data_IF_214097828256
#
_entry.id   IF_214097828256
#
_cell.length_a   1.000
_cell.length_b   1.000
_cell.length_c   1.000
_cell.angle_alpha   90.00
_cell.angle_beta   90.00
_cell.angle_gamma   90.00
#
_symmetry.space_group_name_H-M   'P 1'
#
loop_
_entity.id
_entity.type
_entity.pdbx_description
1 polymer ?
#
# COMPACT_ATOMS: atom_id res chain seq x y z
N UNK A 1 8.40 -12.81 22.03
CA UNK A 1 7.97 -11.68 20.80
C UNK A 1 9.10 -11.87 19.64
N UNK A 2 8.79 -12.11 18.62
CA UNK A 2 9.85 -11.69 17.50
C UNK A 2 9.82 -10.26 17.74
N UNK A 3 11.14 -9.98 16.75
CA UNK A 3 11.14 -8.28 16.51
C UNK A 3 10.45 -8.10 15.11
N UNK A 4 10.02 -6.98 14.97
CA UNK A 4 9.59 -6.39 13.80
C UNK A 4 9.82 -6.97 12.58
N UNK A 5 11.53 -6.90 12.37
CA UNK A 5 11.90 -7.63 11.33
C UNK A 5 11.82 -9.05 10.95
N UNK A 6 11.85 -9.48 11.79
CA UNK A 6 11.68 -10.88 12.09
C UNK A 6 10.08 -11.93 11.45
N UNK A 7 9.68 -10.53 11.83
CA UNK A 7 8.04 -10.65 11.73
C UNK A 7 7.60 -10.58 10.38
N UNK A 8 8.29 -9.35 9.46
CA UNK A 8 7.97 -9.24 7.65
C UNK A 8 8.53 -9.93 7.14
N UNK A 9 10.04 -10.05 7.32
CA UNK A 9 11.18 -10.62 6.66
C UNK A 9 11.61 -12.00 6.83
N UNK A 10 11.74 -12.65 8.17
CA UNK A 10 12.01 -13.86 8.41
C UNK A 10 11.00 -14.98 8.70
N UNK A 11 9.78 -14.63 8.89
CA UNK A 11 8.49 -15.32 9.08
C UNK A 11 8.49 -16.60 7.92
N UNK A 12 8.62 -15.99 6.76
CA UNK A 12 7.94 -16.68 5.65
C UNK A 12 6.64 -16.43 5.41
N UNK A 13 6.03 -15.81 5.70
CA UNK A 13 4.63 -15.80 6.01
C UNK A 13 4.92 -14.54 4.91
N UNK A 14 3.45 -14.47 4.09
CA UNK A 14 3.01 -13.31 3.08
C UNK A 14 1.41 -12.87 3.04
N UNK A 15 1.01 -12.17 2.77
CA UNK A 15 -0.57 -11.36 2.52
C UNK A 15 -1.15 -11.56 3.81
N UNK A 16 -2.26 -11.86 4.05
CA UNK A 16 -3.14 -11.69 5.26
C UNK A 16 -2.62 -12.68 5.94
N UNK A 17 -1.94 -14.24 6.40
CA UNK A 17 -1.10 -14.53 6.95
C UNK A 17 -0.23 -13.92 7.87
N UNK A 18 0.52 -12.83 7.04
CA UNK A 18 2.05 -11.78 7.71
C UNK A 18 0.89 -10.89 8.65
N UNK A 19 -0.04 -10.32 7.89
CA UNK A 19 -0.68 -9.19 8.47
C UNK A 19 -0.90 -9.49 10.27
N UNK A 20 -1.67 -10.71 10.04
CA UNK A 20 -2.13 -11.49 11.22
C UNK A 20 -1.62 -11.94 12.37
N UNK A 21 -0.49 -12.09 11.54
CA UNK A 21 0.96 -12.88 12.78
C UNK A 21 1.70 -11.56 13.18
N UNK A 22 1.75 -10.33 12.57
CA UNK A 22 2.70 -8.78 13.12
C UNK A 22 1.81 -8.63 13.90
N UNK A 23 0.06 -8.77 13.53
CA UNK A 23 -0.51 -7.62 14.55
C UNK A 23 -0.83 -8.63 16.23
N UNK A 24 -0.58 -10.06 16.00
CA UNK A 24 -0.45 -10.70 17.02
C UNK A 24 0.91 -10.75 17.92
N UNK A 25 1.48 -10.42 17.00
CA UNK A 25 3.56 -10.46 17.82
C UNK A 25 3.44 -9.18 19.04
N UNK A 26 2.58 -8.17 17.96
CA UNK A 26 2.84 -6.25 17.45
C UNK A 26 1.31 -5.93 17.74
N UNK A 27 0.53 -6.03 18.71
CA UNK A 27 -0.82 -5.13 18.53
C UNK A 27 -0.68 -4.08 18.68
N UNK A 28 -1.75 -3.75 18.14
CA UNK A 28 -1.65 -1.99 17.74
C UNK A 28 -1.16 -1.02 17.03
N UNK A 29 -0.37 -2.24 15.77
CA UNK A 29 0.36 -1.62 14.54
C UNK A 29 2.14 -0.92 15.52
N UNK A 30 2.00 -1.70 16.57
CA UNK A 30 3.31 -1.12 17.10
C UNK A 30 4.34 -1.03 16.55
N UNK A 31 5.02 -2.19 15.50
CA UNK A 31 5.90 -2.25 14.42
C UNK A 31 5.98 -1.45 13.51
N UNK A 32 5.49 -0.26 12.77
CA UNK A 32 5.50 1.25 12.57
C UNK A 32 6.34 1.61 13.17
N UNK A 33 6.54 1.61 13.85
CA UNK A 33 7.76 2.80 15.17
C UNK A 33 9.03 1.95 14.87
N UNK A 34 8.80 1.10 14.17
CA UNK A 34 10.65 0.22 14.32
C UNK A 34 10.57 -0.42 12.00
N UNK A 35 11.94 -0.59 12.44
CA UNK A 35 12.17 -1.27 10.93
C UNK A 35 12.02 -2.20 10.68
N UNK A 36 10.74 -2.84 10.06
CA UNK A 36 10.55 -3.48 9.11
C UNK A 36 11.37 -4.48 8.47
N UNK A 37 12.28 -3.40 8.00
CA UNK A 37 12.49 -4.36 6.36
C UNK A 37 14.35 -4.23 6.78
N UNK A 38 15.40 -5.53 6.52
CA UNK A 38 16.66 -4.82 6.54
C UNK A 38 17.37 -4.60 5.26
N UNK A 39 16.61 -4.19 4.33
CA UNK A 39 16.51 -3.19 3.57
C UNK A 39 15.93 -1.83 3.34
N UNK A 40 15.59 -1.68 4.47
CA UNK A 40 14.68 0.12 4.83
C UNK A 40 15.76 0.98 5.41
N UNK A 41 16.20 2.00 5.56
CA UNK A 41 16.91 3.11 5.80
C UNK A 41 16.24 3.54 7.28
N UNK A 42 15.02 3.71 7.50
CA UNK A 42 14.53 4.15 8.59
C UNK A 42 13.04 3.77 8.66
N UNK A 43 12.46 3.66 9.63
CA UNK A 43 10.82 3.66 9.49
C UNK A 43 9.65 4.87 8.27
N UNK A 44 9.07 4.49 8.35
CA UNK A 44 8.12 5.44 7.66
C UNK A 44 7.61 6.64 8.30
N UNK A 45 7.99 7.76 8.09
CA UNK A 45 7.78 9.24 9.28
C UNK A 45 6.61 9.54 8.39
N UNK A 46 5.81 10.44 9.60
CA UNK A 46 4.83 10.94 9.20
C UNK A 46 4.38 11.80 8.29
N UNK A 47 5.55 12.69 7.44
CA UNK A 47 5.83 13.90 6.15
C UNK A 47 5.70 13.11 5.31
N UNK A 48 6.14 11.42 5.49
CA UNK A 48 6.38 10.71 4.26
C UNK A 48 5.42 11.15 2.96
N UNK A 49 5.41 11.57 1.90
CA UNK A 49 4.40 11.15 1.04
C UNK A 49 4.42 9.77 0.29
N UNK A 50 3.81 8.74 0.45
CA UNK A 50 3.41 7.74 -0.32
C UNK A 50 2.74 7.73 -1.95
N UNK A 51 2.66 6.97 -2.75
CA UNK A 51 2.80 6.74 -4.32
C UNK A 51 2.07 5.70 -4.23
N UNK A 52 0.86 5.35 -4.71
CA UNK A 52 -0.23 4.37 -4.93
C UNK A 52 -0.03 4.69 -6.78
N UNK A 53 0.25 3.24 -7.02
CA UNK A 53 -0.25 2.96 -8.69
C UNK A 53 -1.36 2.67 -9.02
N UNK A 54 -2.21 3.65 -9.72
CA UNK A 54 -3.44 2.90 -10.48
C UNK A 54 -3.37 2.50 -11.40
N UNK A 55 -4.69 1.42 -11.28
CA UNK A 55 -4.39 -0.19 -12.92
C UNK A 55 -5.64 0.64 -12.96
N UNK A 56 -6.20 1.07 -14.50
CA UNK A 56 -7.17 1.29 -15.65
C UNK A 56 -7.14 -0.06 -16.68
N UNK A 57 -8.82 -0.59 -16.55
CA UNK A 57 -9.44 0.05 -16.35
C UNK A 57 -10.45 -0.28 -14.49
N UNK A 58 -9.40 -1.01 -13.70
CA UNK A 58 -10.06 -1.26 -12.74
C UNK A 58 -10.42 -0.49 -11.69
N UNK A 59 -9.56 0.47 -11.50
CA UNK A 59 -9.11 1.71 -10.61
C UNK A 59 -9.75 2.92 -10.45
N UNK A 60 -9.72 2.96 -11.98
CA UNK A 60 -10.38 4.50 -11.46
C UNK A 60 -11.41 4.37 -13.24
N UNK A 61 -12.48 5.54 -12.82
CA UNK A 61 -13.45 5.47 -13.79
C UNK A 61 -13.32 7.00 -14.03
N UNK A 62 -12.64 6.70 -15.67
CA UNK A 62 -12.16 7.52 -16.56
C UNK A 62 -13.30 8.80 -16.88
N UNK A 63 -14.53 8.32 -16.95
CA UNK A 63 -15.73 9.33 -17.32
C UNK A 63 -15.61 10.54 -16.32
N UNK A 64 -15.35 9.71 -15.03
CA UNK A 64 -15.50 11.17 -13.29
C UNK A 64 -14.20 11.59 -13.50
N UNK A 65 -13.14 10.93 -13.54
CA UNK A 65 -12.22 11.24 -13.42
C UNK A 65 -11.50 11.13 -11.85
N UNK A 66 -12.57 10.00 -11.02
CA UNK A 66 -12.17 9.27 -9.71
C UNK A 66 -11.70 7.97 -10.06
N UNK A 67 -10.65 7.72 -9.02
CA UNK A 67 -10.64 6.30 -8.11
C UNK A 67 -11.80 5.93 -7.91
N UNK A 68 -11.63 4.55 -8.01
CA UNK A 68 -12.33 3.06 -7.64
C UNK A 68 -12.45 3.21 -6.49
N UNK A 69 -13.00 2.73 -5.23
CA UNK A 69 -13.15 1.82 -4.08
C UNK A 69 -12.13 0.45 -4.59
N UNK A 70 -12.39 -0.08 -5.49
CA UNK A 70 -11.56 -1.23 -5.88
C UNK A 70 -9.92 -1.32 -6.17
N UNK A 71 -9.57 0.03 -6.32
CA UNK A 71 -8.22 -0.08 -5.95
C UNK A 71 -7.38 -0.30 -4.46
N UNK A 72 -8.08 -0.43 -3.44
CA UNK A 72 -8.22 -0.63 -2.54
C UNK A 72 -8.24 -2.08 -1.86
N UNK A 73 -8.99 -3.09 -3.27
CA UNK A 73 -9.17 -4.21 -3.01
C UNK A 73 -8.35 -5.27 -2.23
N UNK A 74 -7.11 -4.93 -2.58
CA UNK A 74 -6.07 -5.83 -1.74
C UNK A 74 -5.97 -5.48 -0.33
N UNK A 75 -6.44 -4.40 0.09
CA UNK A 75 -5.60 -4.27 1.70
C UNK A 75 -6.52 -4.94 2.09
N UNK A 76 -7.70 -5.25 2.17
CA UNK A 76 -8.28 -6.50 2.92
C UNK A 76 -7.90 -7.89 2.68
N UNK A 77 -7.14 -8.24 1.62
CA UNK A 77 -6.90 -9.62 1.40
C UNK A 77 -5.32 -9.89 1.72
N UNK A 78 -4.67 -8.95 1.75
CA UNK A 78 -3.10 -8.44 1.76
C UNK A 78 -2.59 -7.10 1.88
N UNK A 79 -2.10 -6.50 2.34
CA UNK A 79 -1.13 -5.61 2.07
C UNK A 79 -1.39 -4.40 0.65
N UNK A 80 -1.78 -3.31 0.60
CA UNK A 80 -1.46 -2.55 -0.17
C UNK A 80 0.18 -1.78 -0.64
N UNK A 81 0.51 -2.09 -1.27
CA UNK A 81 1.60 -1.70 -1.72
C UNK A 81 1.80 -0.31 -2.36
N UNK A 82 2.75 0.49 -1.75
CA UNK A 82 2.85 2.35 -2.02
C UNK A 82 4.40 2.22 -2.39
N UNK A 83 4.90 2.62 -2.76
CA UNK A 83 5.93 3.90 -3.08
C UNK A 83 6.13 5.01 -2.42
N UNK A 84 7.48 5.10 -1.42
CA UNK A 84 7.79 6.05 -0.56
C UNK A 84 8.34 6.69 -1.56
N UNK A 85 7.78 8.01 -2.04
CA UNK A 85 8.09 8.83 -2.87
C UNK A 85 9.87 9.82 -2.64
N UNK A 86 10.05 10.12 -1.38
CA UNK A 86 11.43 10.49 -1.26
C UNK A 86 12.86 9.65 -1.41
N UNK A 87 12.35 8.06 -1.52
CA UNK A 87 13.18 7.38 -1.83
C UNK A 87 13.39 6.55 -3.25
N UNK A 88 12.20 6.84 -3.88
CA UNK A 88 12.31 6.03 -4.79
C UNK A 88 12.48 6.99 -5.83
N UNK A 89 13.02 6.07 -6.84
CA UNK A 89 13.98 6.48 -8.16
C UNK A 89 12.70 6.07 -9.43
N UNK A 90 13.50 6.90 -10.18
CA UNK A 90 12.23 6.62 -11.73
C UNK A 90 12.57 5.29 -12.32
N UNK A 91 13.52 4.90 -11.93
CA UNK A 91 13.82 3.20 -12.32
C UNK A 91 13.43 2.02 -11.84
N UNK A 92 12.98 2.69 -10.22
CA UNK A 92 12.02 1.31 -8.92
C UNK A 92 10.83 1.62 -9.46
N UNK A 93 10.18 2.85 -10.19
CA UNK A 93 8.98 3.12 -10.31
C UNK A 93 8.72 3.00 -11.75
N UNK A 94 9.37 2.73 -12.86
CA UNK A 94 9.52 2.19 -14.19
C UNK A 94 9.09 0.68 -13.87
N UNK A 95 9.96 -0.06 -13.34
CA UNK A 95 9.93 -1.25 -12.84
C UNK A 95 8.75 -1.57 -12.34
N UNK A 96 8.34 -0.75 -11.30
CA UNK A 96 7.19 -1.02 -10.76
C UNK A 96 5.68 -1.18 -11.65
N UNK A 97 5.94 -0.49 -12.34
CA UNK A 97 4.88 0.13 -13.23
C UNK A 97 4.74 -0.99 -14.66
N UNK A 98 5.96 -1.81 -14.77
CA UNK A 98 6.41 -2.69 -16.03
C UNK A 98 5.22 -3.55 -15.15
N UNK A 99 6.09 -4.44 -14.03
CA UNK A 99 5.24 -5.70 -13.19
C UNK A 99 4.12 -5.76 -12.85
N UNK A 100 3.16 -4.29 -12.78
CA UNK A 100 1.90 -4.56 -13.01
C UNK A 100 1.41 -4.43 -13.85
N UNK A 101 1.90 -4.34 -15.45
CA UNK A 101 1.37 -4.36 -16.49
C UNK A 101 1.58 -5.89 -16.77
N UNK A 102 2.78 -6.18 -16.83
CA UNK A 102 2.70 -7.69 -16.64
C UNK A 102 2.25 -8.78 -16.34
N UNK A 103 1.73 -8.76 -14.87
CA UNK A 103 0.61 -9.09 -14.04
C UNK A 103 -0.43 -9.04 -14.64
N UNK A 104 -1.20 -8.11 -15.44
CA UNK A 104 -2.35 -8.36 -15.71
C UNK A 104 -2.14 -8.96 -17.11
N UNK A 105 -1.49 -9.12 -18.04
CA UNK A 105 -0.92 -9.69 -19.27
C UNK A 105 -0.46 -11.49 -18.99
N UNK A 106 -0.26 -11.96 -18.09
CA UNK A 106 -0.15 -13.26 -17.50
C UNK A 106 -1.71 -14.17 -16.93
N UNK A 107 -2.78 -13.17 -16.86
CA UNK A 107 -3.56 -13.88 -16.45
C UNK A 107 -4.26 -14.13 -17.29
N UNK A 108 -5.34 -15.71 -17.39
CA UNK A 108 -6.50 -15.96 -18.06
C UNK A 108 -7.80 -15.84 -18.10
N UNK A 109 -8.83 -15.14 -18.68
CA UNK A 109 -8.35 -14.26 -19.86
C UNK A 109 -7.19 -13.23 -19.47
N UNK A 110 -6.47 -12.80 -20.10
CA UNK A 110 -5.41 -11.42 -20.51
C UNK A 110 -6.23 -10.40 -20.16
N UNK A 111 -5.96 -9.56 -18.64
CA UNK A 111 -6.08 -7.83 -18.44
C UNK A 111 -5.35 -7.20 -18.76
N UNK A 112 -6.06 -6.14 -19.83
CA UNK A 112 -5.32 -4.74 -20.09
C UNK A 112 -5.29 -4.32 -18.70
N UNK A 113 -4.04 -3.73 -18.70
CA UNK A 113 -4.19 -2.91 -17.54
C UNK A 113 -3.09 -2.10 -17.76
N UNK A 114 -3.64 -0.97 -17.95
CA UNK A 114 -2.72 0.53 -17.93
C UNK A 114 -2.76 0.93 -17.01
N UNK A 115 -1.24 2.10 -16.44
CA UNK A 115 -0.83 2.36 -15.12
C UNK A 115 -0.26 3.99 -15.84
N UNK A 116 -1.43 4.86 -15.91
CA UNK A 116 -1.05 5.91 -16.21
C UNK A 116 -1.59 6.67 -14.96
N UNK A 117 -1.65 6.75 -13.90
CA UNK A 117 -2.31 7.33 -12.82
C UNK A 117 -1.49 7.18 -11.46
N UNK A 118 -1.25 8.29 -10.63
CA UNK A 118 -0.68 7.47 -8.97
C UNK A 118 -1.81 8.54 -8.29
N UNK A 119 -2.11 7.86 -7.35
CA UNK A 119 -2.61 8.56 -6.09
C UNK A 119 -1.06 8.83 -5.27
N UNK A 120 -1.14 10.00 -4.35
CA UNK A 120 -0.12 10.63 -3.23
C UNK A 120 -1.02 10.43 -1.95
N UNK A 121 -0.57 10.49 -1.02
CA UNK A 121 -1.08 10.26 0.48
C UNK A 121 0.19 10.57 1.42
N UNK A 122 0.03 11.95 2.13
CA UNK A 122 1.04 11.66 3.45
C UNK A 122 0.83 10.44 4.74
N UNK A 123 1.82 9.91 4.90
CA UNK A 123 1.62 8.75 5.99
C UNK A 123 1.05 8.86 7.38
N UNK A 124 1.02 10.24 7.50
CA UNK A 124 0.13 10.84 8.66
C UNK A 124 -1.14 10.83 8.37
N UNK A 125 -1.89 10.81 6.87
CA UNK A 125 -3.27 10.65 7.11
C UNK A 125 -3.50 9.25 6.96
N UNK A 126 -2.95 8.33 6.43
CA UNK A 126 -3.00 7.07 6.20
C UNK A 126 -3.63 6.79 8.05
N UNK A 127 -2.70 7.14 8.55
CA UNK A 127 -2.09 6.62 10.08
C UNK A 127 -3.75 7.04 10.90
N UNK A 128 -3.95 8.43 10.32
CA UNK A 128 -5.45 8.97 10.92
C UNK A 128 -6.51 8.68 10.45
N UNK A 129 -6.79 7.57 9.79
CA UNK A 129 -7.85 6.87 9.47
C UNK A 129 -8.59 5.60 10.34
N UNK A 130 -9.82 6.31 10.60
CA UNK A 130 -10.29 5.70 11.94
C UNK A 130 -11.91 4.91 11.07
N UNK A 131 -12.02 4.17 11.65
CA UNK A 131 -13.69 3.68 12.10
C UNK A 131 -14.51 3.72 13.42
N UNK A 132 -15.31 4.31 13.92
CA UNK A 132 -16.02 4.37 14.90
C UNK A 132 -14.78 4.71 16.40
N UNK A 133 -13.87 5.40 15.74
CA UNK A 133 -13.04 5.67 16.49
C UNK A 133 -11.58 5.22 16.76
N UNK A 134 -11.76 3.83 16.04
CA UNK A 134 -10.56 3.09 16.05
C UNK A 134 -9.39 2.74 15.03
N UNK A 135 -8.14 3.30 15.29
CA UNK A 135 -7.19 3.50 14.07
C UNK A 135 -7.79 2.02 12.74
N UNK A 136 -7.50 2.16 12.14
CA UNK A 136 -7.69 1.01 10.88
C UNK A 136 -6.70 0.69 9.92
N UNK A 137 -5.82 1.69 9.90
CA UNK A 137 -4.71 1.46 8.64
C UNK A 137 -2.98 1.55 9.81
N UNK A 138 -2.14 1.50 9.17
CA UNK A 138 -0.41 1.60 9.04
C UNK A 138 0.10 1.39 8.11
N UNK A 139 1.32 2.04 8.10
CA UNK A 139 2.16 1.88 6.99
C UNK A 139 3.29 1.37 7.37
N UNK A 140 3.72 0.18 7.24
CA UNK A 140 5.04 -0.66 7.19
C UNK A 140 6.42 0.01 6.03
N UNK A 141 7.80 0.05 6.56
CA UNK A 141 8.46 -0.28 5.66
C UNK A 141 9.24 -1.23 5.27
N UNK A 142 8.39 -1.83 4.29
CA UNK A 142 8.41 -3.24 3.76
C UNK A 142 9.44 -3.18 2.52
N UNK A 143 10.14 -2.62 2.32
CA UNK A 143 11.85 -2.34 1.60
C UNK A 143 11.59 -3.74 1.11
N UNK A 144 11.95 -3.80 0.01
CA UNK A 144 12.98 -5.41 -0.79
C UNK A 144 14.35 -5.16 -1.45
N UNK A 145 14.92 -6.31 -1.39
CA UNK A 145 16.29 -5.95 -2.34
C UNK A 145 15.86 -5.54 -3.45
N UNK A 146 16.61 -4.52 -4.14
CA UNK A 146 16.57 -3.82 -5.43
C UNK A 146 15.18 -2.74 -5.08
N UNK A 147 14.37 -3.03 -4.35
CA UNK A 147 13.03 -2.06 -4.23
C UNK A 147 13.31 -1.37 -2.87
N UNK A 148 14.17 -0.51 -2.37
CA UNK A 148 14.11 0.53 -1.32
C UNK A 148 13.28 1.40 -1.01
N UNK A 149 12.23 1.58 -1.61
CA UNK A 149 11.29 2.76 -1.63
C UNK A 149 9.54 1.67 -1.70
N UNK A 150 10.10 0.54 -1.16
CA UNK A 150 8.70 -0.11 -1.53
C UNK A 150 8.20 0.15 0.17
N UNK A 151 7.17 0.73 0.25
CA UNK A 151 6.14 0.11 1.89
C UNK A 151 4.69 -0.40 1.37
N UNK A 152 4.35 -0.76 2.58
CA UNK A 152 3.21 -1.31 2.44
C UNK A 152 1.97 -0.89 3.85
N UNK A 153 0.83 -0.55 3.28
CA UNK A 153 -0.68 -0.25 4.08
C UNK A 153 -0.99 -1.33 4.58
N UNK A 154 -1.28 -1.75 5.48
CA UNK A 154 -1.93 -2.81 5.98
C UNK A 154 -3.43 -2.13 6.60
N UNK A 155 -3.94 -2.99 7.61
CA UNK A 155 -5.39 -3.07 8.14
C UNK A 155 -4.95 -4.24 9.21
N UNK A 156 -5.42 -4.08 10.12
CA UNK A 156 -5.70 -4.72 11.83
C UNK A 156 -6.13 -6.20 11.18
N UNK A 157 -6.38 -7.24 12.31
CA UNK A 157 -6.64 -8.50 12.38
C UNK A 157 -8.62 -8.46 12.05
N UNK A 158 -8.57 -6.99 12.74
CA UNK A 158 -10.51 -6.94 12.64
C UNK A 158 -10.71 -6.61 11.15
N UNK A 159 -9.93 -5.91 10.18
CA UNK A 159 -10.36 -6.09 8.96
C UNK A 159 -9.77 -6.67 7.85
N UNK A 160 -9.16 -7.72 8.32
CA UNK A 160 -8.77 -8.78 7.44
C UNK A 160 -9.72 -10.36 7.99
N UNK A 161 -10.25 -10.65 8.98
CA UNK A 161 -11.38 -11.29 9.73
C UNK A 161 -12.86 -11.10 9.58
N UNK A 162 -13.09 -9.95 9.21
CA UNK A 162 -14.46 -9.30 9.79
C UNK A 162 -15.38 -9.51 8.32
N UNK A 163 -16.66 -9.16 8.48
CA UNK A 163 -17.41 -9.52 7.31
C UNK A 163 -17.49 -8.46 5.90
N UNK A 164 -18.27 -8.52 5.05
CA UNK A 164 -18.28 -7.10 3.69
C UNK A 164 -18.19 -6.53 3.98
N UNK A 165 -19.25 -6.12 5.24
CA UNK A 165 -19.54 -4.69 5.79
C UNK A 165 -18.33 -3.89 6.18
N UNK A 166 -17.19 -4.42 7.24
CA UNK A 166 -16.07 -3.89 7.59
C UNK A 166 -14.74 -3.76 6.07
N UNK A 167 -15.07 -4.61 5.37
CA UNK A 167 -14.48 -4.48 4.30
C UNK A 167 -14.26 -3.55 3.62
N UNK A 168 -15.85 -3.15 3.27
CA UNK A 168 -16.07 -2.05 2.64
C UNK A 168 -15.35 -0.78 3.06
N UNK A 169 -16.37 -0.57 4.46
CA UNK A 169 -15.80 0.72 5.14
C UNK A 169 -14.22 0.71 5.25
N UNK A 170 -13.42 -0.17 5.26
CA UNK A 170 -11.88 0.36 5.44
C UNK A 170 -11.34 0.04 4.28
N UNK A 171 -11.87 0.17 2.63
CA UNK A 171 -11.60 0.43 1.66
C UNK A 171 -11.91 1.76 1.39
N UNK A 172 -13.17 2.51 1.93
CA UNK A 172 -13.75 3.38 1.92
C UNK A 172 -13.19 4.32 2.48
N UNK A 173 -12.56 4.54 3.82
CA UNK A 173 -11.33 5.19 4.68
C UNK A 173 -9.82 5.15 3.83
N UNK A 174 -9.61 4.40 3.78
CA UNK A 174 -8.47 4.53 2.72
C UNK A 174 -8.54 4.83 1.28
N UNK A 175 -9.72 4.81 0.36
CA UNK A 175 -10.18 5.71 -0.54
C UNK A 175 -10.14 7.14 0.17
N UNK A 176 -10.63 7.39 0.99
CA UNK A 176 -10.77 9.27 1.38
C UNK A 176 -9.46 9.84 2.15
N UNK A 177 -8.50 8.62 2.30
CA UNK A 177 -6.63 9.20 2.08
C UNK A 177 -6.30 9.71 0.89
N UNK A 178 -6.36 8.84 0.18
CA UNK A 178 -5.86 8.95 -1.58
C UNK A 178 -6.77 9.39 -2.76
N UNK A 179 -7.75 10.21 -2.21
CA UNK A 179 -8.69 10.53 -3.72
C UNK A 179 -8.26 11.60 -3.83
N UNK A 180 -7.56 12.39 -2.97
CA UNK A 180 -7.62 14.13 -2.85
C UNK A 180 -6.03 14.91 -3.86
N UNK A 181 -5.15 13.88 -4.10
CA UNK A 181 -4.12 13.98 -5.30
C UNK A 181 -4.13 12.80 -6.04
N UNK A 182 -4.40 13.34 -7.04
CA UNK A 182 -4.38 12.33 -8.32
C UNK A 182 -3.80 13.04 -9.14
N UNK A 183 -2.30 12.31 -9.77
CA UNK A 183 -1.34 12.99 -10.67
C UNK A 183 -1.37 11.74 -12.19
N UNK A 184 -0.94 12.21 -13.36
CA UNK A 184 -0.01 11.14 -14.63
C UNK A 184 0.98 10.95 -13.65
N UNK A 185 1.62 9.73 -14.48
CA UNK A 185 2.22 8.57 -14.18
C UNK A 185 3.44 9.82 -14.50
N UNK A 186 3.44 10.65 -15.51
CA UNK A 186 4.45 11.32 -16.02
C UNK A 186 5.17 12.23 -15.43
N UNK A 187 4.09 13.06 -14.93
CA UNK A 187 3.68 14.13 -13.46
C UNK A 187 4.87 13.46 -12.24
N UNK A 188 4.33 12.19 -11.61
CA UNK A 188 4.94 11.57 -10.63
C UNK A 188 6.24 11.29 -10.83
N UNK A 189 6.64 10.74 -12.13
CA UNK A 189 8.28 10.27 -12.39
C UNK A 189 9.36 11.14 -12.52
N UNK A 190 8.57 12.61 -13.12
CA UNK A 190 9.10 13.88 -12.94
C UNK A 190 9.99 14.69 -11.80
N UNK A 191 9.31 14.14 -10.19
CA UNK A 191 9.70 13.99 -9.00
C UNK A 191 10.30 13.20 -8.39
N UNK A 192 10.94 12.11 -8.74
CA UNK A 192 11.80 11.15 -8.24
C UNK A 192 13.43 11.68 -8.64
N UNK A 193 14.56 11.03 -8.19
CA UNK A 193 15.41 11.27 -8.43
C UNK A 193 15.90 10.33 -9.62
#
# INVERSE_FOLDING_TARGET
MSSCVECFFYSGLTGKALQIFADQEHPNFACEAEVCSPHSPAPVADEEKLALLIIDPTHIDKTRGEITPDAFGELTKRDLSVLRVRHATRAEAEATREELVQRGAQKTPPELRLVDEVCIARAERIRGARIDGTRILAVYDTALEGKPAHASVFTNELGLTSGKRMRKQIREACYSVFRDVIVSYDEFARQLS
#
